data_IF_688393213373
#
_entry.id   IF_688393213373
#
_cell.length_a   1.000
_cell.length_b   1.000
_cell.length_c   1.000
_cell.angle_alpha   90.00
_cell.angle_beta   90.00
_cell.angle_gamma   90.00
#
_symmetry.space_group_name_H-M   'P 1'
#
loop_
_entity.id
_entity.type
_entity.pdbx_description
1 polymer ?
#
# COMPACT_ATOMS: atom_id res chain seq x y z
N UNK A 1 -11.49 5.27 -16.42
CA UNK A 1 -10.72 5.16 -15.82
C UNK A 1 -10.38 3.96 -15.29
N UNK A 2 -9.05 3.16 -15.23
CA UNK A 2 -9.41 1.97 -14.54
C UNK A 2 -9.24 1.66 -13.07
N UNK A 3 -10.61 1.02 -12.31
CA UNK A 3 -11.19 0.77 -11.28
C UNK A 3 -9.42 0.08 -10.37
N UNK A 4 -9.35 1.08 -9.14
CA UNK A 4 -8.22 0.78 -8.13
C UNK A 4 -9.19 -0.12 -6.57
N UNK A 5 -8.54 -1.14 -6.54
CA UNK A 5 -8.36 -1.87 -5.14
C UNK A 5 -7.65 -2.23 -4.54
N UNK A 6 -7.39 -1.87 -3.86
CA UNK A 6 -6.69 -1.76 -2.33
C UNK A 6 -7.08 -2.84 -1.19
N UNK A 7 -6.34 -3.71 -0.88
CA UNK A 7 -6.55 -4.50 0.67
C UNK A 7 -5.49 -3.95 1.49
N UNK A 8 -6.11 -3.57 2.50
CA UNK A 8 -4.95 -3.43 4.21
C UNK A 8 -4.86 -5.16 4.80
N UNK A 9 -4.21 -4.91 5.48
CA UNK A 9 -3.86 -5.91 6.69
C UNK A 9 -5.27 -5.71 7.70
N UNK A 10 -5.55 -6.76 8.42
CA UNK A 10 -6.44 -6.72 9.91
C UNK A 10 -5.38 -6.42 11.17
N UNK A 11 -6.17 -5.55 11.59
CA UNK A 11 -5.11 -5.53 13.06
C UNK A 11 -3.69 -4.59 13.45
N UNK A 12 -3.64 -3.82 12.11
CA UNK A 12 -2.41 -2.76 12.13
C UNK A 12 -2.88 -1.44 12.52
N UNK A 13 -4.15 -1.17 13.14
CA UNK A 13 -4.72 0.21 13.57
C UNK A 13 -3.79 0.68 14.84
N UNK A 14 -2.73 0.61 15.03
CA UNK A 14 -1.71 1.07 16.13
C UNK A 14 -0.56 1.43 15.73
N UNK A 15 -0.51 2.73 14.81
CA UNK A 15 0.63 3.49 14.01
C UNK A 15 1.93 2.26 14.40
N UNK A 16 3.03 3.14 15.01
CA UNK A 16 4.09 2.52 15.84
C UNK A 16 4.18 2.29 17.18
N UNK A 17 2.83 2.15 17.23
CA UNK A 17 2.52 1.37 18.69
C UNK A 17 1.62 2.22 19.78
N UNK A 18 1.17 3.08 18.75
CA UNK A 18 -0.22 3.68 19.45
C UNK A 18 -1.42 2.50 20.41
N UNK A 19 -1.82 3.57 21.30
CA UNK A 19 -2.98 3.13 22.44
C UNK A 19 -4.14 3.94 22.15
N UNK A 20 -5.07 3.28 22.03
CA UNK A 20 -6.62 3.84 22.02
C UNK A 20 -7.16 4.27 23.67
N UNK A 21 -7.98 5.58 23.49
CA UNK A 21 -7.98 6.15 24.82
C UNK A 21 -8.83 5.46 25.35
N UNK A 22 -8.72 5.69 26.83
CA UNK A 22 -8.90 4.63 27.73
C UNK A 22 -10.66 4.82 28.48
N UNK A 23 -11.45 5.82 27.79
CA UNK A 23 -13.38 5.92 28.02
C UNK A 23 -13.84 4.83 27.34
N UNK A 24 -14.41 4.41 28.09
CA UNK A 24 -15.97 3.05 28.44
C UNK A 24 -15.88 3.28 26.70
N UNK A 25 -16.63 4.34 26.16
CA UNK A 25 -16.41 3.74 24.37
C UNK A 25 -16.16 3.17 23.72
N UNK A 26 -14.37 3.63 24.00
CA UNK A 26 -13.11 2.54 23.25
C UNK A 26 -12.98 1.96 24.14
N UNK A 27 -13.43 1.25 24.51
CA UNK A 27 -13.72 -0.36 25.83
C UNK A 27 -13.22 -1.17 24.38
N UNK A 28 -14.37 -1.38 22.80
CA UNK A 28 -13.48 -2.31 21.93
C UNK A 28 -12.52 -1.79 20.96
N UNK A 29 -11.79 -1.70 20.82
CA UNK A 29 -10.48 -1.18 19.93
C UNK A 29 -10.22 -1.80 18.32
N UNK A 30 -10.03 -1.55 17.52
CA UNK A 30 -9.83 -2.38 16.17
C UNK A 30 -11.19 -1.51 15.23
N UNK A 31 -11.65 -0.27 15.28
CA UNK A 31 -12.33 0.37 14.57
C UNK A 31 -12.17 1.14 13.90
N UNK A 32 -10.64 1.87 14.18
CA UNK A 32 -10.30 2.30 12.76
C UNK A 32 -9.25 2.08 12.07
N UNK A 33 -9.54 0.13 12.25
CA UNK A 33 -8.67 -0.64 10.98
C UNK A 33 -9.08 -0.57 9.76
N UNK A 34 -8.18 0.08 8.42
CA UNK A 34 -8.18 -0.06 7.18
C UNK A 34 -8.62 -1.27 7.42
N UNK A 35 -9.50 -1.91 6.06
CA UNK A 35 -9.29 -3.40 5.63
C UNK A 35 -9.50 -3.14 3.81
N UNK A 36 -9.65 -2.51 3.33
CA UNK A 36 -9.97 -2.18 2.14
C UNK A 36 -10.43 -0.56 1.52
N UNK A 37 -9.59 -0.11 0.38
CA UNK A 37 -9.62 1.40 -0.48
C UNK A 37 -10.04 0.79 -1.85
N UNK A 38 -11.18 1.61 -2.36
CA UNK A 38 -11.72 1.43 -4.14
C UNK A 38 -12.00 2.39 -4.34
N UNK A 39 -11.49 2.90 -5.85
CA UNK A 39 -12.36 4.09 -6.43
C UNK A 39 -12.34 3.66 -7.25
N UNK A 40 -13.80 3.89 -8.43
CA UNK A 40 -13.97 3.25 -9.09
C UNK A 40 -15.10 4.25 -9.68
N UNK A 41 -15.64 4.10 -11.39
CA UNK A 41 -16.59 5.12 -11.69
C UNK A 41 -17.83 3.89 -12.07
N UNK A 42 -19.01 4.49 -11.38
CA UNK A 42 -20.28 4.39 -11.14
C UNK A 42 -20.99 5.47 -11.73
N UNK A 43 -22.35 4.70 -12.75
CA UNK A 43 -22.57 6.22 -13.40
C UNK A 43 -22.33 7.50 -13.94
N UNK A 44 -20.91 7.38 -14.21
CA UNK A 44 -19.89 8.59 -14.97
C UNK A 44 -20.00 9.32 -13.79
N UNK A 45 -20.15 8.74 -12.72
CA UNK A 45 -19.05 9.49 -11.48
C UNK A 45 -18.20 8.92 -10.88
N UNK A 46 -17.17 9.48 -10.41
CA UNK A 46 -16.19 9.16 -9.21
C UNK A 46 -16.54 8.40 -8.02
N UNK A 47 -16.38 7.45 -7.03
CA UNK A 47 -17.33 7.15 -5.85
C UNK A 47 -15.72 6.47 -5.80
N UNK A 48 -15.74 7.03 -3.94
CA UNK A 48 -14.25 6.59 -3.44
C UNK A 48 -14.87 5.49 -2.25
N UNK A 49 -14.49 4.77 -2.09
CA UNK A 49 -15.38 3.47 -1.43
C UNK A 49 -13.88 2.94 -0.07
N UNK A 50 -14.11 2.86 1.01
CA UNK A 50 -13.10 2.58 2.29
C UNK A 50 -14.24 2.26 3.33
N UNK A 51 -13.44 0.78 3.72
CA UNK A 51 -13.62 -0.27 4.42
C UNK A 51 -13.54 -0.37 5.62
N UNK A 52 -13.59 -0.44 6.91
CA UNK A 52 -13.16 -0.44 7.96
C UNK A 52 -13.27 -2.05 8.85
N UNK A 53 -12.71 -2.70 9.31
CA UNK A 53 -12.82 -3.63 10.27
C UNK A 53 -14.22 -3.81 10.80
N UNK A 54 -14.48 -2.44 11.84
CA UNK A 54 -16.23 -2.75 11.89
C UNK A 54 -16.48 -0.97 12.14
N UNK A 55 -18.03 -1.43 12.77
CA UNK A 55 -18.61 0.16 12.80
C UNK A 55 -19.37 0.66 14.25
N UNK A 56 -18.40 0.11 15.12
CA UNK A 56 -19.37 0.59 16.60
C UNK A 56 -19.94 2.10 16.25
N UNK A 57 -21.64 2.10 16.35
CA UNK A 57 -22.14 3.27 16.82
C UNK A 57 -22.70 3.73 18.05
N UNK A 58 -22.06 3.79 19.23
CA UNK A 58 -22.54 3.90 20.03
C UNK A 58 -23.31 5.82 20.68
N UNK A 59 -22.81 6.67 19.09
CA UNK A 59 -23.48 7.83 19.70
C UNK A 59 -24.61 7.59 18.33
N UNK A 60 -25.17 6.84 17.57
CA UNK A 60 -26.55 6.89 17.01
C UNK A 60 -26.09 7.67 15.63
N UNK A 61 -24.78 7.98 15.46
CA UNK A 61 -24.56 8.85 14.03
C UNK A 61 -24.96 8.13 12.56
N UNK A 62 -25.64 8.77 11.75
CA UNK A 62 -26.55 8.91 10.64
C UNK A 62 -25.79 7.86 9.96
N UNK A 63 -24.66 7.90 9.71
CA UNK A 63 -24.16 6.82 8.67
C UNK A 63 -23.67 5.22 9.29
N UNK A 64 -24.14 5.25 10.33
CA UNK A 64 -23.98 3.96 11.13
C UNK A 64 -22.47 3.81 11.62
N UNK A 65 -21.89 4.47 12.05
CA UNK A 65 -20.54 4.71 12.52
C UNK A 65 -20.13 6.09 13.61
N UNK A 66 -19.72 5.70 14.76
CA UNK A 66 -19.65 7.02 15.58
C UNK A 66 -18.26 7.45 15.78
N UNK A 67 -17.04 6.32 16.01
CA UNK A 67 -15.77 6.77 16.72
C UNK A 67 -14.67 6.97 15.87
N UNK A 68 -14.86 6.21 14.51
CA UNK A 68 -13.52 6.48 13.25
C UNK A 68 -13.89 7.71 12.53
N UNK A 69 -12.72 8.29 11.96
CA UNK A 69 -12.91 9.23 10.85
C UNK A 69 -11.93 8.73 9.51
N UNK A 70 -12.21 9.04 8.90
CA UNK A 70 -11.49 8.72 7.56
C UNK A 70 -11.38 9.91 6.82
N UNK A 71 -9.69 9.80 6.07
CA UNK A 71 -9.37 11.21 5.31
C UNK A 71 -8.46 10.29 4.47
N UNK A 72 -9.68 10.86 2.93
CA UNK A 72 -9.28 10.45 1.42
C UNK A 72 -8.74 11.78 0.91
N UNK A 73 -6.87 12.22 0.81
CA UNK A 73 -6.83 12.81 -0.28
C UNK A 73 -6.24 12.48 -1.68
N UNK A 74 -6.94 13.41 -2.49
CA UNK A 74 -6.57 13.26 -4.22
C UNK A 74 -5.60 14.05 -4.43
N UNK A 75 -4.63 13.39 -5.31
CA UNK A 75 -3.69 13.86 -6.28
C UNK A 75 -4.01 13.56 -7.70
N UNK A 76 -4.26 15.44 -8.70
CA UNK A 76 -4.61 14.67 -9.94
C UNK A 76 -3.17 14.84 -10.86
N UNK A 77 -3.20 14.31 -11.62
CA UNK A 77 -1.81 14.33 -12.57
C UNK A 77 -2.34 15.51 -13.46
N UNK A 78 -0.95 16.28 -13.85
CA UNK A 78 0.10 16.54 -13.13
C UNK A 78 -0.51 16.58 -12.04
N UNK A 79 0.66 16.88 -10.96
CA UNK A 79 0.91 17.02 -9.84
C UNK A 79 1.38 18.52 -9.69
N UNK A 80 0.66 19.43 -10.16
CA UNK A 80 0.52 20.58 -10.27
C UNK A 80 1.29 22.10 -9.80
N UNK A 81 2.46 21.64 -9.65
CA UNK A 81 3.30 22.41 -8.93
C UNK A 81 4.03 22.62 -7.49
N UNK A 82 2.96 21.01 -7.26
CA UNK A 82 3.71 20.47 -5.96
C UNK A 82 4.78 20.38 -5.54
N UNK A 83 5.30 21.18 -4.36
CA UNK A 83 6.68 21.15 -4.24
C UNK A 83 6.97 19.68 -3.24
N UNK A 84 6.06 18.93 -2.65
CA UNK A 84 6.48 18.20 -1.77
C UNK A 84 6.23 18.70 0.03
N UNK A 85 6.25 17.92 0.34
CA UNK A 85 6.05 18.67 2.16
C UNK A 85 4.35 18.89 2.38
N UNK A 86 3.39 18.90 2.09
CA UNK A 86 2.27 19.50 1.91
C UNK A 86 1.80 18.66 2.90
N UNK A 87 1.23 19.40 4.33
CA UNK A 87 0.38 18.38 5.10
C UNK A 87 -0.61 17.44 4.60
N UNK A 88 -1.08 16.49 5.19
CA UNK A 88 -2.87 15.79 5.28
C UNK A 88 -3.35 16.46 6.05
N UNK A 89 -4.41 17.29 6.02
CA UNK A 89 -4.70 18.15 7.62
C UNK A 89 -5.11 17.05 8.49
N UNK A 90 -5.29 17.20 9.69
CA UNK A 90 -6.00 15.92 10.64
C UNK A 90 -4.96 14.79 10.28
N UNK A 91 -4.23 13.94 9.04
CA UNK A 91 -3.80 12.61 9.16
C UNK A 91 -2.56 13.14 10.30
N UNK A 92 -2.07 14.51 9.87
CA UNK A 92 -0.65 14.48 10.62
C UNK A 92 0.65 14.03 9.64
N UNK A 93 0.55 13.48 8.50
CA UNK A 93 1.68 13.05 7.58
C UNK A 93 2.04 14.27 6.50
N UNK A 94 2.96 14.39 6.11
CA UNK A 94 3.20 15.03 4.31
C UNK A 94 3.33 14.06 3.43
N UNK A 95 2.87 14.58 2.33
CA UNK A 95 3.17 14.40 1.08
C UNK A 95 4.71 14.42 0.70
N UNK A 96 5.10 12.66 -0.04
CA UNK A 96 6.67 13.11 -0.06
C UNK A 96 7.13 14.07 -1.61
N UNK A 97 8.47 14.78 -1.66
CA UNK A 97 8.97 15.11 -2.63
C UNK A 97 8.59 15.15 -4.20
N UNK A 98 7.81 16.85 -4.62
CA UNK A 98 7.30 16.40 -6.05
C UNK A 98 5.80 16.09 -5.91
N UNK A 99 5.24 15.39 -4.91
CA UNK A 99 3.64 15.12 -5.07
C UNK A 99 3.13 16.44 -4.08
N UNK A 100 1.69 16.20 -4.19
CA UNK A 100 0.52 16.97 -3.53
C UNK A 100 -0.75 15.93 -3.21
N UNK A 101 -1.47 17.34 -3.24
CA UNK A 101 -2.98 16.71 -3.04
C UNK A 101 -3.91 17.89 -3.41
N UNK A 102 -4.99 18.16 -4.43
CA UNK A 102 -6.04 19.07 -4.74
C UNK A 102 -7.14 18.92 -4.08
N UNK A 103 -7.76 17.93 -3.30
CA UNK A 103 -8.86 17.92 -2.78
C UNK A 103 -9.17 16.61 -1.62
N UNK A 104 -9.07 16.88 -0.34
CA UNK A 104 -9.35 16.01 0.74
C UNK A 104 -10.80 15.71 0.82
N UNK A 105 -11.05 14.55 1.01
CA UNK A 105 -12.44 13.90 2.14
C UNK A 105 -12.57 13.80 3.34
N UNK A 106 -12.87 14.29 3.73
CA UNK A 106 -13.16 14.10 5.94
C UNK A 106 -14.25 13.45 5.57
N UNK A 107 -14.37 12.00 6.27
CA UNK A 107 -15.38 11.32 6.38
C UNK A 107 -15.38 10.72 7.91
N UNK A 108 -16.37 11.24 8.52
CA UNK A 108 -17.40 10.62 9.98
C UNK A 108 -18.52 10.36 9.49
N UNK A 109 -18.95 9.59 11.21
CA UNK A 109 -20.25 9.51 11.20
C UNK A 109 -21.70 9.77 11.11
N UNK A 110 -21.10 11.33 10.89
CA UNK A 110 -22.28 12.64 10.37
C UNK A 110 -22.49 12.90 8.88
N UNK A 111 -21.47 13.26 8.55
CA UNK A 111 -21.11 13.73 6.86
C UNK A 111 -19.66 13.42 6.70
N UNK A 112 -19.72 13.65 5.22
CA UNK A 112 -18.37 13.80 4.54
C UNK A 112 -18.45 15.23 4.01
N UNK A 113 -17.22 15.59 3.96
CA UNK A 113 -16.80 17.30 3.70
C UNK A 113 -15.50 17.15 3.31
N UNK A 114 -15.56 17.65 1.33
CA UNK A 114 -14.39 17.93 1.37
C UNK A 114 -13.71 19.17 1.83
N UNK A 115 -12.31 18.84 1.59
CA UNK A 115 -11.26 20.25 2.09
C UNK A 115 -10.06 20.48 1.16
N UNK A 116 -9.96 21.18 0.54
CA UNK A 116 -8.91 21.79 -0.61
C UNK A 116 -8.24 22.72 0.41
N UNK A 117 -6.65 22.74 0.01
CA UNK A 117 -5.54 23.36 0.24
C UNK A 117 -5.94 25.04 0.57
N UNK A 118 -6.45 25.81 0.02
CA UNK A 118 -6.73 27.12 0.29
C UNK A 118 -7.97 27.12 1.57
N UNK A 119 -8.35 25.85 2.39
CA UNK A 119 -9.03 26.10 3.77
C UNK A 119 -10.70 25.99 3.35
N UNK A 120 -11.29 26.10 2.03
CA UNK A 120 -12.45 26.03 1.65
C UNK A 120 -12.79 24.35 2.01
N UNK A 121 -14.47 24.61 2.11
CA UNK A 121 -15.11 23.20 3.08
C UNK A 121 -16.42 22.98 2.13
N UNK A 122 -16.51 22.14 2.08
CA UNK A 122 -18.05 21.61 0.99
C UNK A 122 -18.49 20.28 1.41
N UNK A 123 -19.70 19.82 2.22
CA UNK A 123 -20.21 18.90 2.60
C UNK A 123 -20.60 18.78 1.43
N UNK A 124 -19.56 16.73 0.79
CA UNK A 124 -20.03 15.62 -0.04
C UNK A 124 -20.98 14.60 0.17
N UNK A 125 -22.07 14.11 -0.69
CA UNK A 125 -22.83 12.80 -0.24
C UNK A 125 -22.15 11.92 0.09
N UNK A 126 -22.35 11.44 0.91
CA UNK A 126 -21.59 10.07 1.85
C UNK A 126 -23.02 8.92 2.04
N UNK A 127 -22.89 7.36 2.44
CA UNK A 127 -23.44 6.60 2.86
C UNK A 127 -22.90 5.58 2.96
N UNK A 128 -23.11 4.62 3.43
CA UNK A 128 -23.01 3.04 3.76
C UNK A 128 -23.90 1.88 3.22
N UNK A 129 -22.97 1.25 2.07
CA UNK A 129 -23.39 0.01 1.15
C UNK A 129 -23.03 -1.35 1.63
N UNK A 130 -23.67 -1.95 2.34
CA UNK A 130 -23.58 -3.23 2.98
C UNK A 130 -21.84 -2.62 3.45
N UNK A 131 -20.48 -3.18 3.63
CA UNK A 131 -19.39 -2.92 4.48
C UNK A 131 -18.56 -1.66 4.02
N UNK A 132 -19.20 -1.13 2.61
CA UNK A 132 -18.72 -0.13 2.17
C UNK A 132 -19.09 1.55 2.44
N UNK A 133 -18.19 2.55 3.09
CA UNK A 133 -18.54 3.93 3.66
C UNK A 133 -18.13 4.43 1.53
N UNK A 134 -19.03 4.60 1.10
CA UNK A 134 -18.96 5.63 -0.16
C UNK A 134 -19.17 6.63 0.14
N UNK A 135 -18.27 7.58 -0.38
CA UNK A 135 -18.15 9.27 -1.02
C UNK A 135 -17.81 9.46 -2.18
N UNK A 136 -19.37 10.47 -2.69
CA UNK A 136 -18.89 10.69 -3.74
C UNK A 136 -18.59 12.15 -4.16
N UNK A 137 -17.49 12.24 -4.22
CA UNK A 137 -16.62 13.28 -4.60
C UNK A 137 -17.29 14.35 -6.01
N UNK A 138 -17.17 15.64 -6.34
CA UNK A 138 -17.52 16.21 -7.29
C UNK A 138 -16.05 16.33 -8.25
N UNK A 139 -15.60 15.38 -8.61
CA UNK A 139 -14.92 14.73 -9.60
C UNK A 139 -14.93 14.15 -10.67
N UNK A 140 -14.64 14.20 -11.62
CA UNK A 140 -14.85 13.31 -12.97
C UNK A 140 -14.36 12.31 -12.81
N UNK A 141 -14.90 11.16 -12.93
CA UNK A 141 -13.84 9.98 -13.17
C UNK A 141 -12.32 9.84 -13.94
N UNK A 142 -11.24 9.70 -13.10
CA UNK A 142 -9.71 9.87 -13.45
C UNK A 142 -8.76 8.60 -12.77
N UNK A 143 -7.58 8.71 -13.19
CA UNK A 143 -7.03 8.38 -12.74
C UNK A 143 -6.08 9.47 -11.69
N UNK A 144 -6.14 8.93 -10.54
CA UNK A 144 -5.63 9.57 -9.42
C UNK A 144 -4.39 9.02 -8.47
N UNK A 145 -3.68 9.81 -8.07
CA UNK A 145 -3.23 9.07 -6.90
C UNK A 145 -4.27 9.40 -5.03
N UNK A 146 -3.79 8.54 -4.50
CA UNK A 146 -4.63 8.58 -3.22
C UNK A 146 -3.70 8.33 -2.08
N UNK A 147 -4.14 9.37 -1.21
CA UNK A 147 -3.77 8.84 0.75
C UNK A 147 -4.85 8.54 1.49
N UNK A 148 -5.17 7.41 1.77
CA UNK A 148 -6.33 7.22 2.54
C UNK A 148 -5.63 6.99 4.00
N UNK A 149 -6.23 7.23 5.26
CA UNK A 149 -6.35 7.23 6.52
C UNK A 149 -6.78 7.49 7.15
N UNK A 150 -6.96 6.48 8.45
CA UNK A 150 -8.31 6.01 9.48
C UNK A 150 -7.71 6.93 10.65
N UNK A 151 -8.28 7.55 11.93
CA UNK A 151 -8.11 8.04 12.83
C UNK A 151 -9.20 7.98 13.70
N UNK A 152 -9.01 8.37 15.08
CA UNK A 152 -10.53 8.63 16.09
C UNK A 152 -11.13 10.03 15.77
N UNK A 153 -12.33 9.71 15.67
CA UNK A 153 -13.16 10.96 15.72
C UNK A 153 -13.27 11.99 16.83
N UNK A 154 -12.96 12.76 16.24
CA UNK A 154 -13.20 14.10 17.50
C UNK A 154 -14.04 15.41 16.93
N UNK A 155 -14.89 15.67 17.46
CA UNK A 155 -15.76 16.44 16.74
C UNK A 155 -15.33 18.22 17.13
N UNK A 156 -14.57 18.59 17.93
CA UNK A 156 -14.05 19.46 18.65
C UNK A 156 -12.81 19.98 18.24
N UNK A 157 -12.25 19.47 17.13
CA UNK A 157 -10.91 19.42 16.06
C UNK A 157 -11.21 19.90 14.83
N UNK A 158 -10.40 20.90 14.11
CA UNK A 158 -11.56 21.46 13.20
C UNK A 158 -11.49 20.48 11.89
N UNK A 159 -10.28 19.33 11.88
CA UNK A 159 -11.04 18.00 11.10
C UNK A 159 -11.65 16.84 11.20
N UNK A 160 -11.72 16.74 12.48
CA UNK A 160 -12.34 15.40 12.96
C UNK A 160 -11.10 14.63 13.59
N UNK A 161 -9.75 14.82 13.43
CA UNK A 161 -8.87 14.04 13.86
C UNK A 161 -8.70 13.69 15.42
N UNK A 162 -8.94 13.31 16.07
CA UNK A 162 -8.26 13.29 17.45
C UNK A 162 -7.16 12.89 17.52
N UNK A 163 -6.13 14.04 18.46
CA UNK A 163 -4.77 14.28 19.07
C UNK A 163 -4.19 13.37 19.60
N UNK A 164 -3.30 12.97 19.31
CA UNK A 164 -2.18 12.40 20.17
C UNK A 164 -1.25 12.70 21.18
N UNK A 165 -0.58 12.60 22.73
CA UNK A 165 -0.05 12.60 23.14
C UNK A 165 0.70 11.12 24.12
N UNK A 166 2.10 11.38 24.44
CA UNK A 166 2.58 10.69 25.23
C UNK A 166 1.95 10.47 26.32
N UNK A 167 1.97 9.01 26.89
CA UNK A 167 0.46 8.76 27.81
C UNK A 167 -0.56 8.41 27.53
N UNK A 168 -1.51 9.35 26.47
CA UNK A 168 -2.52 9.36 26.38
C UNK A 168 -3.43 9.98 27.38
N UNK A 169 -5.12 9.07 27.16
CA UNK A 169 -5.43 9.48 28.56
C UNK A 169 -6.93 8.96 27.71
N UNK A 170 -7.92 9.64 28.71
CA UNK A 170 -9.40 8.86 28.38
C UNK A 170 -9.80 9.60 27.08
N UNK A 171 -9.52 10.54 26.74
CA UNK A 171 -10.18 10.98 25.55
C UNK A 171 -9.04 10.85 24.57
N UNK A 172 -7.56 10.64 24.97
CA UNK A 172 -6.53 10.84 24.00
C UNK A 172 -5.87 10.24 23.43
N UNK A 173 -5.35 9.52 21.97
CA UNK A 173 -4.70 8.51 22.07
C UNK A 173 -3.09 8.60 22.33
N UNK A 174 -2.43 7.63 22.84
CA UNK A 174 -0.98 7.33 23.09
C UNK A 174 -0.65 7.36 22.34
N UNK A 175 0.19 8.10 21.77
CA UNK A 175 1.52 8.03 20.47
C UNK A 175 2.79 8.39 20.77
N UNK A 176 3.80 8.28 20.60
CA UNK A 176 4.53 9.59 20.97
C UNK A 176 4.73 11.04 20.31
N UNK A 177 5.28 11.49 20.97
CA UNK A 177 5.24 12.97 20.76
C UNK A 177 5.45 13.41 19.07
N UNK A 178 5.15 14.41 18.49
CA UNK A 178 4.82 14.72 17.08
C UNK A 178 4.31 13.32 16.35
N UNK A 179 3.80 12.19 16.51
CA UNK A 179 3.20 10.97 15.99
C UNK A 179 2.22 11.93 15.08
N UNK A 180 1.95 11.41 13.49
CA UNK A 180 0.60 11.36 13.04
C UNK A 180 -0.50 11.17 13.82
N UNK A 181 -1.58 11.77 13.62
CA UNK A 181 -3.15 11.31 14.79
C UNK A 181 -3.67 10.35 13.64
N UNK A 182 -3.60 9.87 12.19
CA UNK A 182 -3.84 8.80 12.29
C UNK A 182 -3.46 7.60 12.54
N UNK A 183 -4.24 6.37 13.17
CA UNK A 183 -3.94 5.33 13.60
C UNK A 183 -3.66 4.40 13.19
N UNK A 184 -4.20 4.45 11.46
CA UNK A 184 -3.95 3.34 10.06
C UNK A 184 -3.59 4.40 8.93
N UNK A 185 -2.96 3.88 8.17
CA UNK A 185 -3.00 4.30 6.66
C UNK A 185 -2.69 2.94 5.49
N UNK A 186 -3.16 3.56 4.47
CA UNK A 186 -3.03 2.50 3.06
C UNK A 186 -1.69 2.89 2.75
N UNK A 187 -0.84 1.68 3.36
CA UNK A 187 0.40 1.67 2.32
C UNK A 187 1.19 0.18 2.11
N UNK A 188 1.82 -0.22 1.13
CA UNK A 188 2.96 -1.40 1.70
C UNK A 188 4.21 -0.67 2.61
N UNK A 189 4.34 0.09 3.02
CA UNK A 189 5.16 0.45 3.66
C UNK A 189 4.93 1.81 4.83
N UNK A 190 3.80 1.10 5.67
CA UNK A 190 3.27 1.75 6.74
C UNK A 190 4.55 2.32 8.17
N UNK A 191 4.97 1.15 7.86
CA UNK A 191 6.29 1.69 9.34
C UNK A 191 7.32 2.52 9.08
N UNK A 192 7.21 2.88 7.51
CA UNK A 192 8.61 4.01 7.04
C UNK A 192 7.36 4.98 7.19
N UNK A 193 6.06 5.03 6.72
CA UNK A 193 5.46 6.39 6.90
C UNK A 193 5.32 6.80 8.04
N UNK A 194 5.06 5.93 9.07
CA UNK A 194 5.17 6.48 10.68
C UNK A 194 6.13 6.83 10.63
N UNK A 195 7.20 6.56 10.97
CA UNK A 195 8.62 6.99 11.50
C UNK A 195 9.34 7.81 10.43
N UNK A 196 8.75 8.35 9.35
CA UNK A 196 8.95 9.70 8.53
C UNK A 196 7.79 10.97 8.36
N UNK A 197 6.89 10.22 9.01
CA UNK A 197 5.70 11.00 8.90
C UNK A 197 5.35 11.80 7.30
N UNK A 198 6.27 10.64 6.21
CA UNK A 198 5.97 11.13 5.05
C UNK A 198 4.50 9.70 4.47
N UNK A 199 3.70 9.95 3.76
CA UNK A 199 2.98 9.25 3.20
C UNK A 199 2.70 9.18 1.71
N UNK A 200 3.31 8.00 0.79
CA UNK A 200 3.04 7.77 -0.39
C UNK A 200 1.65 8.02 -0.93
N UNK A 201 1.44 8.10 -1.54
CA UNK A 201 0.06 7.87 -3.16
C UNK A 201 -0.16 6.33 -3.22
N UNK A 202 -1.06 5.92 -3.03
CA UNK A 202 -1.27 5.08 -4.16
C UNK A 202 -2.23 5.20 -5.13
N UNK A 203 -1.67 4.46 -5.95
CA UNK A 203 -2.42 4.56 -7.37
C UNK A 203 -2.72 3.38 -8.52
N UNK A 204 -3.58 3.50 -8.97
CA UNK A 204 -3.74 2.11 -10.05
C UNK A 204 -2.23 1.86 -10.80
N UNK A 205 -1.86 0.65 -11.04
CA UNK A 205 -0.97 0.22 -11.60
C UNK A 205 -1.05 0.58 -13.05
N UNK A 206 -0.03 1.19 -13.60
CA UNK A 206 -0.37 1.06 -15.08
C UNK A 206 0.09 -0.13 -15.68
N UNK A 207 -0.32 -1.16 -16.35
CA UNK A 207 -0.04 -2.10 -16.77
C UNK A 207 0.83 -1.81 -17.60
N UNK A 208 2.05 -2.48 -17.55
CA UNK A 208 3.12 -2.25 -17.99
C UNK A 208 3.44 -2.93 -19.53
N UNK A 209 2.23 -2.67 -20.42
CA UNK A 209 2.04 -4.02 -21.52
C UNK A 209 2.49 -3.41 -22.70
N UNK A 210 2.98 -2.27 -22.60
CA UNK A 210 3.99 -1.69 -24.12
C UNK A 210 5.33 -2.48 -24.21
N UNK A 211 6.00 -2.92 -23.11
CA UNK A 211 7.27 -3.24 -23.07
C UNK A 211 7.08 -5.02 -23.48
N UNK A 212 5.50 -5.78 -22.46
CA UNK A 212 5.52 -7.01 -23.10
C UNK A 212 5.26 -7.62 -24.76
N UNK A 213 4.67 -6.39 -25.03
CA UNK A 213 4.27 -6.90 -26.17
C UNK A 213 5.16 -6.35 -27.50
N UNK A 214 6.86 -5.75 -26.83
CA UNK A 214 7.67 -5.56 -27.62
C UNK A 214 8.74 -6.80 -27.73
N UNK A 215 8.61 -7.65 -26.24
CA UNK A 215 9.18 -8.44 -25.96
C UNK A 215 8.56 -9.97 -27.23
N UNK A 216 7.09 -9.83 -26.84
CA UNK A 216 6.48 -10.85 -27.82
C UNK A 216 7.14 -11.07 -28.70
N UNK A 217 6.82 -9.86 -29.57
CA UNK A 217 6.84 -8.97 -31.12
C UNK A 217 8.12 -9.66 -31.26
N UNK A 218 9.41 -9.44 -30.86
CA UNK A 218 10.79 -8.84 -30.80
C UNK A 218 11.09 -10.93 -30.62
N UNK A 219 10.42 -11.97 -29.83
CA UNK A 219 10.57 -13.74 -29.76
C UNK A 219 10.21 -13.72 -31.23
N UNK A 220 8.76 -13.61 -31.43
CA UNK A 220 8.17 -14.02 -32.67
C UNK A 220 9.32 -13.87 -33.92
N UNK A 221 9.75 -12.44 -34.12
CA UNK A 221 10.49 -12.23 -35.49
C UNK A 221 12.14 -13.23 -35.17
N UNK A 222 12.39 -13.64 -33.83
CA UNK A 222 13.56 -14.21 -33.91
C UNK A 222 13.48 -15.80 -33.98
N UNK A 223 12.31 -16.41 -33.69
CA UNK A 223 11.97 -17.72 -34.06
C UNK A 223 11.54 -17.68 -35.40
N UNK A 224 11.16 -16.54 -36.55
CA UNK A 224 10.33 -16.68 -37.92
C UNK A 224 12.01 -16.54 -38.59
N UNK A 225 12.80 -15.53 -38.20
CA UNK A 225 14.05 -15.45 -38.72
C UNK A 225 15.02 -16.72 -38.18
N UNK A 226 14.68 -18.03 -37.53
CA UNK A 226 15.68 -18.91 -37.34
C UNK A 226 14.39 -19.87 -38.42
N UNK A 227 13.88 -19.61 -39.08
CA UNK A 227 13.07 -20.58 -40.31
C UNK A 227 13.49 -20.23 -41.49
N UNK A 228 13.29 -18.85 -41.60
CA UNK A 228 13.97 -18.31 -43.24
C UNK A 228 15.35 -18.50 -43.62
N UNK A 229 16.28 -18.53 -42.21
CA UNK A 229 17.72 -19.07 -43.13
C UNK A 229 18.23 -20.37 -42.43
N UNK A 230 18.20 -21.10 -43.00
CA UNK A 230 18.92 -21.87 -42.70
C UNK A 230 20.25 -22.23 -42.60
N UNK A 231 20.78 -22.81 -41.72
CA UNK A 231 22.09 -22.97 -41.05
C UNK A 231 22.98 -23.68 -42.29
N UNK A 232 23.99 -23.28 -42.83
CA UNK A 232 24.75 -24.23 -43.34
C UNK A 232 25.16 -25.57 -42.60
N UNK A 233 24.51 -26.53 -43.63
CA UNK A 233 24.73 -27.58 -43.48
C UNK A 233 26.71 -27.89 -43.04
N UNK A 234 27.23 -28.65 -42.03
CA UNK A 234 28.34 -28.46 -41.72
C UNK A 234 29.06 -29.76 -42.61
N UNK A 235 29.80 -29.25 -43.35
CA UNK A 235 30.98 -29.89 -44.70
C UNK A 235 31.39 -31.13 -44.24
N UNK A 236 30.82 -32.64 -44.48
CA UNK A 236 31.72 -33.39 -44.60
C UNK A 236 32.84 -33.85 -44.80
N UNK A 237 33.77 -34.21 -43.87
CA UNK A 237 34.89 -33.86 -43.95
C UNK A 237 35.83 -35.38 -44.82
N UNK A 238 35.97 -35.14 -46.22
CA UNK A 238 37.00 -35.57 -47.01
C UNK A 238 37.90 -36.25 -45.65
N UNK A 239 38.05 -37.07 -45.39
CA UNK A 239 39.35 -37.89 -45.16
C UNK A 239 40.39 -38.16 -45.94
N UNK A 240 40.97 -37.85 -45.36
CA UNK A 240 42.88 -38.08 -45.68
C UNK A 240 43.79 -38.40 -45.33
N UNK A 241 44.13 -39.43 -45.29
CA UNK A 241 45.75 -39.92 -44.31
C UNK A 241 46.64 -39.38 -44.53
N UNK A 242 47.69 -38.91 -43.59
CA UNK A 242 49.01 -38.62 -43.38
C UNK A 242 49.30 -38.35 -42.45
N UNK A 243 50.18 -39.76 -41.50
CA UNK A 243 50.68 -39.09 -40.11
C UNK A 243 51.94 -37.96 -40.10
N UNK A 244 51.66 -38.07 -38.65
CA UNK A 244 53.24 -37.36 -38.34
C UNK A 244 53.11 -37.66 -36.88
N UNK A 245 54.00 -38.78 -36.28
CA UNK A 245 54.55 -38.39 -35.08
C UNK A 245 55.32 -37.60 -33.55
N UNK A 246 54.13 -37.31 -32.98
CA UNK A 246 55.57 -36.95 -31.64
C UNK A 246 54.52 -36.76 -30.33
N UNK A 247 54.55 -37.90 -29.71
CA UNK A 247 54.41 -38.11 -28.01
C UNK A 247 55.30 -37.11 -27.15
N UNK A 248 54.89 -36.95 -26.09
CA UNK A 248 54.35 -37.44 -24.88
C UNK A 248 53.65 -36.03 -24.09
N UNK A 249 52.71 -36.31 -22.81
CA UNK A 249 52.95 -37.03 -21.94
C UNK A 249 51.64 -36.27 -21.11
N UNK A 250 50.90 -37.19 -20.28
CA UNK A 250 49.75 -36.74 -19.35
C UNK A 250 50.24 -37.25 -17.96
N UNK A 251 50.08 -35.86 -17.27
CA UNK A 251 50.34 -36.82 -15.55
C UNK A 251 49.27 -36.49 -14.65
N UNK A 252 49.16 -37.81 -14.50
CA UNK A 252 47.70 -38.06 -13.74
C UNK A 252 48.10 -37.71 -12.09
N UNK A 253 47.28 -37.47 -11.77
CA UNK A 253 46.89 -38.23 -9.94
C UNK A 253 45.94 -37.07 -9.28
N UNK A 254 44.62 -38.31 -9.02
CA UNK A 254 44.37 -38.92 -7.83
C UNK A 254 43.27 -38.31 -6.86
N UNK A 255 42.17 -39.32 -6.60
CA UNK A 255 41.49 -38.86 -5.89
C UNK A 255 42.25 -38.93 -4.58
N UNK A 256 41.36 -38.08 -3.40
CA UNK A 256 41.24 -38.34 -2.14
C UNK A 256 39.85 -38.37 -1.12
N UNK A 257 38.96 -39.04 -0.94
CA UNK A 257 37.97 -38.84 -0.47
C UNK A 257 38.39 -38.90 1.09
N UNK A 258 37.06 -38.09 1.96
CA UNK A 258 37.32 -38.53 3.56
C UNK A 258 35.70 -37.83 3.81
N UNK A 259 35.28 -38.71 4.24
CA UNK A 259 34.14 -39.20 4.85
C UNK A 259 34.41 -38.90 6.38
N UNK A 260 33.43 -38.16 7.42
CA UNK A 260 33.24 -38.24 9.10
C UNK A 260 32.05 -37.22 9.33
N UNK A 261 30.74 -37.44 9.77
CA UNK A 261 30.29 -37.82 11.02
C UNK A 261 30.55 -36.27 11.90
N UNK A 262 28.91 -36.09 12.32
CA UNK A 262 27.97 -36.20 13.35
C UNK A 262 28.05 -35.77 14.83
N UNK A 263 27.21 -34.87 14.74
CA UNK A 263 27.02 -34.92 16.12
C UNK A 263 25.23 -34.03 16.42
N UNK A 264 24.47 -35.20 16.52
CA UNK A 264 23.29 -34.88 17.29
C UNK A 264 23.56 -34.39 18.62
N UNK A 265 22.47 -33.07 18.54
CA UNK A 265 22.39 -32.44 20.10
C UNK A 265 21.37 -32.64 20.33
N UNK A 266 20.35 -33.54 21.44
CA UNK A 266 19.45 -33.74 22.32
C UNK A 266 19.01 -32.40 23.31
N UNK A 267 17.47 -32.20 22.94
CA UNK A 267 17.14 -30.95 23.98
C UNK A 267 15.50 -31.66 24.34
N UNK A 268 16.31 -32.30 25.73
CA UNK A 268 14.73 -33.07 26.26
C UNK A 268 14.68 -31.30 27.19
N UNK A 269 13.54 -31.42 27.25
CA UNK A 269 12.78 -30.44 28.44
C UNK A 269 11.47 -30.89 29.01
N UNK A 270 12.04 -30.79 30.21
CA UNK A 270 11.11 -31.35 31.14
C UNK A 270 9.65 -30.46 31.44
N UNK A 271 9.00 -31.06 31.11
CA UNK A 271 7.51 -30.62 31.31
C UNK A 271 6.91 -30.77 33.09
N UNK A 272 6.99 -30.70 34.25
CA UNK A 272 5.60 -30.88 34.98
C UNK A 272 4.74 -30.09 35.48
N UNK A 273 3.98 -30.55 35.48
CA UNK A 273 2.29 -30.08 36.06
C UNK A 273 2.24 -29.54 37.59
#
# INVERSE_FOLDING_TARGET
MIPLLFTDPLGDDHGLGYAYPTAAIYAESGFADLTGFQALERDGQLVLRVRLARYPNPQAAPLGFSLAIVGIYVESEPANGAKGGQELPGAGFKTPAGHGWDEAYLLSGWKAESLRPDGRRREVPARKEGDWLEVFPDLPPGDYGYYVTVGLYDPFTPTGFRPVRPGGGSWVLDAPSGAPAAVDVLSDHQAQAYQSGVLAPVRAASSPFPWAIGVAVAGFLAIVLAFVFPRPRPRAGKAVAGGSSRKPQPTALSAKESVAKEKEEDFDIDIRF
#
